data_IF_307611308053
#
_entry.id   IF_307611308053
#
_cell.length_a   1.000
_cell.length_b   1.000
_cell.length_c   1.000
_cell.angle_alpha   90.00
_cell.angle_beta   90.00
_cell.angle_gamma   90.00
#
_symmetry.space_group_name_H-M   'P 1'
#
loop_
_entity.id
_entity.type
_entity.pdbx_description
1 polymer ?
#
# COMPACT_ATOMS: atom_id res chain seq x y z
N UNK A 1 -13.72 23.55 2.42
CA UNK A 1 -13.08 23.22 3.30
C UNK A 1 -12.91 22.75 4.73
N UNK A 2 -13.82 23.75 5.66
CA UNK A 2 -13.77 23.57 7.31
C UNK A 2 -15.07 22.66 7.35
N UNK A 3 -16.06 22.71 6.74
CA UNK A 3 -17.33 21.20 6.95
C UNK A 3 -16.42 20.03 6.98
N UNK A 4 -15.73 19.73 5.86
CA UNK A 4 -14.66 18.40 5.56
C UNK A 4 -14.11 18.24 6.52
N UNK A 5 -13.00 19.12 7.38
CA UNK A 5 -12.14 19.08 8.26
C UNK A 5 -12.64 18.69 9.66
N UNK A 6 -14.26 19.47 9.62
CA UNK A 6 -15.03 19.29 10.93
C UNK A 6 -15.56 18.15 10.64
N UNK A 7 -15.98 17.23 9.54
CA UNK A 7 -17.06 16.17 9.68
C UNK A 7 -15.59 14.91 10.01
N UNK A 8 -13.70 15.23 9.50
CA UNK A 8 -13.21 13.95 9.95
C UNK A 8 -12.50 13.98 11.11
N UNK A 9 -12.49 14.86 11.71
CA UNK A 9 -12.51 15.11 12.86
C UNK A 9 -13.33 14.73 14.07
N UNK A 10 -14.77 14.53 13.58
CA UNK A 10 -15.64 13.43 14.21
C UNK A 10 -15.59 12.51 13.99
N UNK A 11 -14.85 11.76 13.11
CA UNK A 11 -14.41 10.46 12.63
C UNK A 11 -13.22 10.13 13.52
N UNK A 12 -12.33 10.73 14.36
CA UNK A 12 -10.95 10.32 14.32
C UNK A 12 -11.61 9.92 16.07
N UNK A 13 -10.35 9.15 16.65
CA UNK A 13 -11.14 8.51 18.26
C UNK A 13 -10.24 9.27 18.60
N UNK A 14 -10.94 9.98 20.41
CA UNK A 14 -10.70 10.72 20.99
C UNK A 14 -8.96 10.90 21.61
N UNK A 15 -8.48 9.48 21.25
CA UNK A 15 -6.64 9.47 21.58
C UNK A 15 -6.15 10.20 20.36
N UNK A 16 -6.22 9.97 19.09
CA UNK A 16 -5.72 11.37 18.19
C UNK A 16 -6.09 12.43 17.96
N UNK A 17 -7.37 12.68 18.53
CA UNK A 17 -7.78 14.12 18.83
C UNK A 17 -7.20 14.76 20.21
N UNK A 18 -6.54 14.16 21.00
CA UNK A 18 -5.70 14.47 22.12
C UNK A 18 -4.14 14.18 22.23
N UNK A 19 -3.85 13.62 21.30
CA UNK A 19 -2.35 13.62 21.31
C UNK A 19 -1.89 14.80 19.87
N UNK A 20 -2.89 14.87 18.56
CA UNK A 20 -2.80 15.29 17.34
C UNK A 20 -2.71 17.19 17.96
N UNK A 21 -4.44 17.48 18.28
CA UNK A 21 -4.81 18.38 18.65
C UNK A 21 -4.89 19.41 19.69
N UNK A 22 -4.97 18.65 20.91
CA UNK A 22 -4.54 19.12 22.21
C UNK A 22 -3.60 18.95 22.87
N UNK A 23 -2.44 18.53 21.94
CA UNK A 23 -1.20 18.65 22.90
C UNK A 23 -0.74 20.16 22.90
N UNK A 24 0.05 19.90 24.08
CA UNK A 24 0.34 21.15 24.87
C UNK A 24 2.07 22.05 23.81
N UNK A 25 2.36 20.91 23.17
CA UNK A 25 3.40 21.81 22.03
C UNK A 25 2.80 21.56 20.78
N UNK A 26 1.55 22.10 20.09
CA UNK A 26 1.18 21.61 19.06
C UNK A 26 1.61 23.14 18.29
N UNK A 27 2.86 23.44 17.38
CA UNK A 27 3.35 24.37 16.60
C UNK A 27 3.54 24.17 15.28
N UNK A 28 2.52 24.42 14.48
CA UNK A 28 2.63 24.42 13.12
C UNK A 28 3.94 25.36 12.41
N UNK A 29 4.73 24.55 11.26
CA UNK A 29 5.29 25.18 10.73
C UNK A 29 5.04 25.38 9.10
N UNK A 30 5.60 26.38 8.38
CA UNK A 30 6.01 26.41 6.81
C UNK A 30 6.64 25.45 6.88
N UNK A 31 6.56 24.38 5.69
CA UNK A 31 7.80 23.88 5.00
C UNK A 31 8.89 24.22 5.15
N UNK A 32 9.52 25.47 3.97
CA UNK A 32 10.46 26.42 4.38
C UNK A 32 11.01 27.10 5.48
N UNK A 33 10.41 27.16 6.66
CA UNK A 33 10.67 27.62 8.30
C UNK A 33 11.26 26.26 8.84
N UNK A 34 10.98 24.99 8.17
CA UNK A 34 11.44 23.77 9.02
C UNK A 34 12.90 23.38 8.33
N UNK A 35 12.94 23.30 6.67
CA UNK A 35 14.34 23.60 5.94
C UNK A 35 15.45 24.51 6.62
N UNK A 36 14.71 25.68 7.15
CA UNK A 36 15.49 26.78 7.77
C UNK A 36 16.49 25.93 9.30
N UNK A 37 15.43 25.50 9.73
CA UNK A 37 15.85 24.47 11.14
C UNK A 37 16.56 24.05 10.96
N UNK A 38 16.52 22.71 9.31
CA UNK A 38 17.29 21.58 9.51
C UNK A 38 18.83 22.01 9.15
N UNK A 39 18.78 23.49 8.29
CA UNK A 39 19.91 23.63 7.53
C UNK A 39 20.85 24.13 9.06
N UNK A 40 20.25 25.20 9.87
CA UNK A 40 20.75 25.56 10.93
C UNK A 40 21.66 24.25 11.92
N UNK A 41 20.69 22.92 11.56
CA UNK A 41 21.81 22.00 12.39
C UNK A 41 22.58 21.42 11.75
N UNK A 42 23.05 21.47 10.83
CA UNK A 42 23.59 20.85 9.66
C UNK A 42 22.93 19.73 8.55
N UNK A 43 21.77 20.15 8.60
CA UNK A 43 20.64 18.68 8.13
C UNK A 43 20.24 19.12 7.02
N UNK A 44 19.62 18.58 5.62
CA UNK A 44 18.65 18.51 4.39
C UNK A 44 18.01 18.06 4.43
N UNK A 45 16.78 18.10 3.56
CA UNK A 45 15.95 17.72 3.23
C UNK A 45 16.18 16.57 2.51
N UNK A 46 15.76 15.46 2.56
CA UNK A 46 15.82 14.11 1.34
C UNK A 46 15.09 13.98 0.53
N UNK A 47 13.69 13.80 1.18
CA UNK A 47 12.47 13.29 0.50
C UNK A 47 11.39 13.41 1.79
N UNK A 48 10.01 13.13 1.11
CA UNK A 48 8.65 12.83 1.97
C UNK A 48 8.84 11.22 2.40
N UNK A 49 8.51 10.48 3.25
CA UNK A 49 8.34 9.27 3.30
C UNK A 49 7.47 8.62 2.50
N UNK A 50 6.39 9.27 1.92
CA UNK A 50 5.67 8.35 0.52
C UNK A 50 6.43 9.09 -0.74
N UNK A 51 7.04 8.78 -1.17
CA UNK A 51 7.29 9.35 -2.83
C UNK A 51 6.58 10.25 -3.90
N UNK A 52 5.43 9.38 -3.50
CA UNK A 52 3.88 9.97 -4.63
C UNK A 52 3.63 11.00 -3.64
N UNK A 53 3.99 11.30 -2.79
CA UNK A 53 3.79 12.93 -2.32
C UNK A 53 4.34 14.05 -2.68
N UNK A 54 5.67 13.29 -3.34
CA UNK A 54 6.03 14.52 -4.14
C UNK A 54 5.94 15.09 -5.12
N UNK A 55 5.03 14.08 -6.17
CA UNK A 55 4.48 14.24 -7.32
C UNK A 55 3.80 15.30 -8.28
N UNK A 56 3.82 15.77 -9.00
CA UNK A 56 2.65 16.69 -9.58
C UNK A 56 1.73 16.19 -10.62
N UNK A 57 1.30 14.67 -11.04
CA UNK A 57 0.66 14.38 -11.70
C UNK A 57 -1.24 14.57 -11.34
N UNK A 58 -1.06 14.94 -10.07
CA UNK A 58 -2.75 15.14 -9.51
C UNK A 58 -2.87 16.39 -9.84
N UNK A 59 -1.74 17.51 -9.85
CA UNK A 59 -2.06 18.85 -10.25
C UNK A 59 -2.99 19.22 -11.51
N UNK A 60 -3.32 20.37 -12.09
CA UNK A 60 -3.72 20.84 -13.04
C UNK A 60 -2.37 21.50 -13.88
N UNK A 61 -2.78 21.58 -15.08
CA UNK A 61 -1.41 21.74 -16.54
C UNK A 61 -0.48 23.31 -15.43
N UNK A 62 -1.05 23.98 -15.42
CA UNK A 62 -0.91 25.31 -15.02
C UNK A 62 0.18 25.36 -13.99
N UNK A 63 -0.64 24.38 -12.74
CA UNK A 63 0.67 24.29 -11.41
C UNK A 63 1.30 23.31 -11.63
N UNK A 64 0.69 22.51 -12.55
CA UNK A 64 2.15 21.64 -12.73
C UNK A 64 3.15 22.30 -13.39
N UNK A 65 3.41 23.29 -14.74
CA UNK A 65 4.64 24.09 -15.46
C UNK A 65 5.07 25.08 -14.50
N UNK A 66 3.85 25.50 -13.36
CA UNK A 66 4.95 26.40 -12.42
C UNK A 66 5.73 25.74 -11.56
N UNK A 67 5.21 24.83 -10.93
CA UNK A 67 5.88 24.15 -10.12
C UNK A 67 7.52 23.54 -10.55
N UNK A 68 7.16 23.34 -11.66
CA UNK A 68 8.63 22.75 -12.76
C UNK A 68 9.50 23.02 -12.91
N UNK A 69 9.17 24.56 -12.80
CA UNK A 69 9.81 26.00 -13.57
C UNK A 69 10.91 26.61 -12.05
N UNK A 70 10.41 25.87 -11.08
CA UNK A 70 11.30 26.22 -9.46
C UNK A 70 12.46 25.61 -9.44
N UNK A 71 13.59 26.35 -9.56
CA UNK A 71 14.53 25.32 -9.10
C UNK A 71 15.47 24.74 -7.56
N UNK A 72 14.71 25.32 -6.95
CA UNK A 72 14.91 25.17 -5.14
C UNK A 72 13.63 24.01 -5.01
N UNK A 73 14.20 23.16 -4.75
CA UNK A 73 13.65 22.02 -3.76
C UNK A 73 12.62 22.45 -2.65
N UNK A 74 12.93 23.22 -2.11
CA UNK A 74 11.93 23.91 -0.92
C UNK A 74 10.96 24.49 -0.91
N UNK A 75 10.92 25.33 -2.01
CA UNK A 75 10.32 25.87 -2.66
C UNK A 75 9.23 25.14 -3.23
N UNK A 76 9.74 24.34 -3.97
CA UNK A 76 8.65 23.38 -4.66
C UNK A 76 7.85 22.56 -4.13
N UNK A 77 8.24 22.28 -2.75
CA UNK A 77 7.62 21.53 -1.97
C UNK A 77 6.61 22.53 -0.96
N UNK A 78 7.41 23.81 -0.75
CA UNK A 78 6.18 24.96 -0.40
C UNK A 78 5.23 25.03 -1.30
N UNK A 79 5.19 25.23 -2.67
CA UNK A 79 3.81 25.43 -3.28
C UNK A 79 3.08 24.40 -3.40
N UNK A 80 3.55 22.69 -3.75
CA UNK A 80 2.58 21.75 -3.43
C UNK A 80 2.07 21.59 -2.00
N UNK A 81 2.78 22.47 -0.95
CA UNK A 81 1.58 22.12 0.04
C UNK A 81 0.64 23.06 -0.06
N UNK A 82 0.63 24.38 -0.66
CA UNK A 82 -0.53 25.36 -0.83
C UNK A 82 -1.07 24.54 -1.77
N UNK A 83 -0.64 24.22 -2.94
CA UNK A 83 -1.91 23.47 -4.43
C UNK A 83 -2.59 22.51 -3.61
N UNK A 84 -1.85 21.62 -2.78
CA UNK A 84 -2.67 20.60 -1.95
C UNK A 84 -3.72 21.00 -0.91
N UNK A 85 -3.45 22.02 -0.67
CA UNK A 85 -3.67 22.23 1.47
C UNK A 85 -3.33 21.24 2.49
N UNK A 86 -2.04 20.41 2.02
CA UNK A 86 -1.54 20.19 2.76
C UNK A 86 -1.61 20.32 4.28
N UNK A 87 -1.65 19.59 5.64
CA UNK A 87 -1.72 20.70 6.80
C UNK A 87 -0.59 19.56 7.38
N UNK A 88 -0.13 18.51 6.82
CA UNK A 88 0.36 17.29 7.53
C UNK A 88 1.85 16.57 6.63
N UNK A 89 3.23 16.10 6.89
CA UNK A 89 3.87 16.45 6.37
C UNK A 89 4.86 15.09 7.52
N UNK A 90 5.11 14.11 6.12
CA UNK A 90 6.20 12.53 6.54
C UNK A 90 7.39 13.08 6.17
N UNK A 91 8.28 14.11 6.40
CA UNK A 91 9.48 14.86 6.21
C UNK A 91 10.40 13.56 6.13
N UNK A 92 11.40 13.18 5.19
CA UNK A 92 12.70 12.69 5.67
C UNK A 92 14.15 14.00 5.13
N UNK A 93 14.72 13.65 6.30
CA UNK A 93 16.23 14.61 6.06
C UNK A 93 17.56 13.77 6.18
N UNK A 94 18.59 14.06 5.91
CA UNK A 94 19.53 13.67 6.34
C UNK A 94 21.06 14.34 6.32
N UNK A 95 22.26 14.42 6.42
CA UNK A 95 23.22 14.88 6.98
C UNK A 95 23.31 15.99 6.00
N UNK A 96 24.03 17.20 6.01
CA UNK A 96 24.18 18.18 4.77
C UNK A 96 25.27 17.32 4.01
N UNK A 97 26.07 16.88 4.42
CA UNK A 97 26.92 16.06 3.93
C UNK A 97 26.93 15.39 2.91
N UNK A 98 25.59 14.87 2.94
CA UNK A 98 25.77 13.67 2.25
C UNK A 98 25.01 14.04 0.54
N UNK A 99 25.97 13.75 -0.67
CA UNK A 99 25.68 14.66 -1.43
C UNK A 99 23.88 13.67 -2.25
N UNK A 100 23.17 14.25 -1.96
CA UNK A 100 21.83 13.43 -2.50
C UNK A 100 21.99 13.47 -4.73
N UNK A 101 21.03 12.07 -4.76
CA UNK A 101 20.93 12.14 -6.39
C UNK A 101 19.15 11.65 -6.28
N UNK A 102 18.54 13.21 -6.53
CA UNK A 102 17.36 13.38 -6.72
C UNK A 102 16.60 12.83 -7.80
N UNK A 103 17.44 12.97 -9.05
CA UNK A 103 16.68 11.96 -10.63
C UNK A 103 17.66 10.44 -10.49
N UNK A 104 16.81 9.70 -9.34
CA UNK A 104 17.68 8.59 -10.01
C UNK A 104 17.22 8.02 -11.38
N UNK A 105 18.16 7.16 -12.09
CA UNK A 105 18.49 6.52 -13.47
C UNK A 105 17.00 5.73 -13.21
N UNK A 106 16.84 4.81 -14.31
CA UNK A 106 15.76 3.63 -13.73
C UNK A 106 15.96 2.32 -13.49
N UNK A 107 17.63 2.30 -13.86
CA UNK A 107 18.48 0.78 -13.56
C UNK A 107 18.56 1.07 -11.61
N UNK A 108 17.92 1.60 -10.60
CA UNK A 108 17.87 1.78 -9.42
C UNK A 108 16.54 0.42 -9.20
N UNK A 109 15.84 0.61 -9.70
CA UNK A 109 14.47 -0.23 -9.50
C UNK A 109 15.94 -1.99 -8.86
N UNK A 110 16.52 -2.07 -9.75
CA UNK A 110 17.54 -3.31 -9.32
C UNK A 110 17.68 -3.63 -7.84
N UNK A 111 18.20 -2.50 -7.47
CA UNK A 111 18.40 -2.59 -5.87
C UNK A 111 17.59 -2.77 -4.76
N UNK A 112 15.88 -3.13 -5.23
CA UNK A 112 14.62 -3.21 -4.75
C UNK A 112 13.89 -4.72 -4.77
N UNK A 113 13.37 -4.73 -4.09
CA UNK A 113 12.61 -6.00 -4.11
C UNK A 113 11.30 -4.79 -4.27
N UNK A 114 10.22 -5.31 -4.94
CA UNK A 114 8.63 -4.87 -5.43
C UNK A 114 7.48 -5.19 -4.84
N UNK A 115 6.30 -4.74 -4.04
CA UNK A 115 5.23 -4.87 -4.03
C UNK A 115 4.15 -4.37 -4.36
N UNK A 116 2.71 -5.04 -4.82
CA UNK A 116 2.10 -4.19 -5.08
C UNK A 116 0.74 -4.84 -4.94
N UNK A 117 -0.12 -4.13 -4.11
CA UNK A 117 -1.70 -4.66 -4.20
C UNK A 117 -2.56 -4.64 -5.58
N UNK A 118 -1.85 -3.83 -6.55
CA UNK A 118 -2.60 -3.37 -7.96
C UNK A 118 -2.93 -4.73 -8.61
N UNK A 119 -4.44 -4.63 -9.50
CA UNK A 119 -4.81 -5.61 -10.47
C UNK A 119 -5.43 -5.53 -10.79
N UNK A 120 -5.69 -6.01 -12.17
CA UNK A 120 -5.99 -5.85 -13.46
C UNK A 120 -7.70 -5.21 -13.50
N UNK A 121 -8.64 -4.17 -14.03
CA UNK A 121 -9.99 -4.13 -14.01
C UNK A 121 -10.44 -5.27 -14.58
N UNK A 122 -10.14 -5.50 -15.48
CA UNK A 122 -10.84 -6.43 -16.62
C UNK A 122 -10.39 -8.27 -16.30
N UNK A 123 -11.61 -9.23 -16.00
CA UNK A 123 -11.74 -10.09 -15.59
C UNK A 123 -10.85 -11.20 -16.70
N UNK A 124 -10.41 -11.00 -17.58
CA UNK A 124 -9.72 -11.20 -18.85
C UNK A 124 -8.97 -10.20 -18.98
N UNK A 125 -7.48 -9.82 -18.93
CA UNK A 125 -6.58 -8.99 -19.04
C UNK A 125 -5.52 -9.47 -20.15
N UNK A 126 -5.60 -8.26 -21.23
CA UNK A 126 -4.87 -8.59 -22.63
C UNK A 126 -3.21 -8.15 -22.32
N UNK A 127 -2.62 -8.77 -21.61
CA UNK A 127 -1.69 -8.72 -21.26
C UNK A 127 -0.52 -8.66 -21.96
N UNK A 128 -0.09 -9.24 -23.01
CA UNK A 128 0.63 -9.67 -24.23
C UNK A 128 1.03 -8.39 -25.43
N UNK A 129 -0.74 -7.44 -25.49
CA UNK A 129 -0.78 -6.70 -26.82
C UNK A 129 -0.11 -5.55 -25.68
N UNK A 130 -0.50 -4.73 -27.05
CA UNK A 130 0.16 -2.80 -26.88
C UNK A 130 -1.40 -2.45 -26.21
N UNK A 131 -3.01 -2.90 -25.94
CA UNK A 131 -4.15 -2.54 -25.33
C UNK A 131 -3.96 -1.97 -24.39
N UNK A 132 -4.47 -0.84 -23.77
CA UNK A 132 -4.26 -0.41 -22.93
C UNK A 132 -5.25 -0.84 -21.60
N UNK A 133 -4.58 -1.30 -20.61
CA UNK A 133 -5.05 -2.13 -19.69
C UNK A 133 -5.26 -1.13 -18.11
N UNK A 134 -6.51 -1.31 -17.73
CA UNK A 134 -6.75 -0.47 -16.25
C UNK A 134 -6.60 -1.37 -15.16
N UNK A 135 -5.37 -0.88 -13.96
CA UNK A 135 -4.88 -1.40 -13.04
C UNK A 135 -5.29 -0.69 -12.12
N UNK A 136 -5.75 -0.85 -10.72
CA UNK A 136 -6.45 -0.55 -9.52
C UNK A 136 -6.14 -1.07 -8.42
N UNK A 137 -5.57 -0.46 -7.08
CA UNK A 137 -5.09 -0.71 -6.28
C UNK A 137 -5.91 -0.84 -4.96
N UNK A 138 -5.66 -1.18 -4.32
CA UNK A 138 -6.54 -1.59 -2.61
C UNK A 138 -7.38 0.19 -2.14
N UNK A 139 -6.62 1.47 -2.40
CA UNK A 139 -7.05 2.19 -2.40
C UNK A 139 -7.74 2.77 -3.18
N UNK A 140 -8.41 1.96 -4.15
CA UNK A 140 -9.21 2.84 -5.57
C UNK A 140 -8.48 3.74 -6.48
N UNK A 141 -7.43 3.67 -6.32
CA UNK A 141 -5.88 4.48 -7.14
C UNK A 141 -5.79 3.75 -8.55
N UNK A 142 -6.22 4.54 -9.69
CA UNK A 142 -6.15 3.52 -10.90
C UNK A 142 -5.08 4.24 -11.86
N UNK A 143 -4.37 3.13 -12.72
CA UNK A 143 -3.02 3.63 -13.68
C UNK A 143 -3.83 2.83 -15.11
N UNK A 144 -3.73 3.26 -16.04
CA UNK A 144 -3.58 3.04 -17.21
C UNK A 144 -2.71 2.85 -18.16
N UNK A 145 -2.03 1.23 -18.30
CA UNK A 145 -0.56 1.02 -19.07
C UNK A 145 -1.19 -0.13 -20.24
N UNK A 146 -0.08 0.36 -21.56
CA UNK A 146 -0.21 -0.20 -22.92
C UNK A 146 0.68 -0.96 -22.68
N UNK A 147 1.74 -1.02 -21.95
CA UNK A 147 3.08 -1.49 -22.22
C UNK A 147 3.38 -3.29 -21.96
N UNK A 148 3.34 -3.99 -22.63
CA UNK A 148 3.05 -5.75 -22.47
C UNK A 148 3.84 -6.16 -21.32
N UNK A 149 5.11 -5.81 -21.44
CA UNK A 149 5.93 -6.56 -19.94
C UNK A 149 5.59 -5.69 -18.70
N UNK A 150 5.06 -4.14 -18.67
CA UNK A 150 4.88 -3.91 -17.33
C UNK A 150 3.59 -4.52 -17.12
N UNK A 151 2.88 -4.65 -17.71
CA UNK A 151 1.38 -5.29 -17.49
C UNK A 151 0.95 -6.67 -16.92
N UNK A 152 2.58 -7.43 -17.33
CA UNK A 152 2.35 -8.46 -16.63
C UNK A 152 3.54 -8.80 -15.36
N UNK A 153 4.53 -7.74 -15.45
CA UNK A 153 5.05 -7.23 -14.11
C UNK A 153 3.88 -6.78 -13.28
N UNK A 154 3.18 -5.99 -13.32
CA UNK A 154 1.91 -5.57 -12.58
C UNK A 154 1.19 -6.70 -12.12
N UNK A 155 0.50 -7.91 -12.81
CA UNK A 155 -0.26 -8.76 -12.82
C UNK A 155 0.55 -9.72 -11.82
N UNK A 156 1.85 -10.14 -12.03
CA UNK A 156 2.09 -10.72 -11.35
C UNK A 156 3.09 -10.20 -9.76
N UNK A 157 2.85 -8.93 -10.05
CA UNK A 157 2.75 -8.03 -8.28
C UNK A 157 2.01 -8.27 -7.65
N UNK A 158 0.88 -8.15 -8.00
CA UNK A 158 -0.69 -8.40 -7.64
C UNK A 158 -0.95 -9.59 -7.26
N UNK A 159 -0.76 -10.89 -7.97
CA UNK A 159 -0.87 -12.38 -7.68
C UNK A 159 -0.01 -12.35 -6.26
N UNK A 160 1.32 -12.22 -6.15
CA UNK A 160 2.13 -12.49 -4.95
C UNK A 160 1.69 -11.62 -3.65
N UNK A 161 0.89 -10.28 -3.85
CA UNK A 161 0.48 -9.74 -2.62
C UNK A 161 0.40 -10.41 -1.48
N UNK A 162 1.07 -9.06 -0.42
CA UNK A 162 1.86 -9.60 0.76
C UNK A 162 3.09 -9.77 0.45
N UNK A 163 3.74 -10.14 -0.41
CA UNK A 163 4.93 -10.64 -0.28
C UNK A 163 6.07 -9.75 -1.44
N UNK A 164 7.10 -9.29 -1.02
CA UNK A 164 7.97 -8.39 -2.39
C UNK A 164 8.47 -9.61 -3.17
N UNK A 165 9.15 -9.09 -4.49
CA UNK A 165 9.74 -9.91 -5.57
C UNK A 165 10.62 -9.08 -6.17
N UNK A 166 12.21 -9.59 -5.98
CA UNK A 166 13.39 -8.97 -6.45
C UNK A 166 13.18 -8.38 -8.01
N UNK A 167 13.13 -7.14 -8.34
CA UNK A 167 13.09 -6.49 -9.56
C UNK A 167 13.40 -7.41 -11.00
N UNK A 168 14.56 -7.94 -10.94
CA UNK A 168 15.13 -8.85 -11.99
C UNK A 168 14.39 -9.86 -12.09
N UNK A 169 14.07 -10.78 -11.20
CA UNK A 169 13.40 -12.28 -11.18
C UNK A 169 11.77 -11.48 -11.79
N UNK A 170 11.38 -10.14 -11.40
CA UNK A 170 9.65 -9.82 -11.65
C UNK A 170 10.25 -9.85 -13.39
N UNK A 171 10.99 -8.88 -13.69
CA UNK A 171 11.13 -8.57 -15.35
C UNK A 171 11.13 -10.06 -15.95
N UNK A 172 12.17 -11.23 -15.26
CA UNK A 172 12.28 -12.39 -15.86
C UNK A 172 10.68 -13.28 -15.76
N UNK A 173 10.01 -12.88 -14.89
CA UNK A 173 8.36 -13.45 -14.96
C UNK A 173 7.31 -13.17 -15.78
N UNK A 174 7.87 -11.69 -16.19
CA UNK A 174 6.84 -11.14 -16.81
C UNK A 174 7.33 -11.56 -18.26
N UNK A 175 8.64 -11.56 -18.76
CA UNK A 175 9.27 -11.64 -19.78
C UNK A 175 8.58 -12.86 -20.55
N UNK A 176 8.34 -14.52 -19.49
CA UNK A 176 7.96 -15.90 -19.79
C UNK A 176 6.42 -15.50 -20.06
N UNK A 177 5.56 -15.06 -19.37
CA UNK A 177 4.42 -14.72 -19.27
C UNK A 177 3.77 -13.97 -20.63
N UNK A 178 4.79 -13.51 -20.83
CA UNK A 178 4.36 -12.37 -22.30
C UNK A 178 4.69 -13.39 -23.64
N UNK A 179 5.80 -13.94 -23.51
CA UNK A 179 6.28 -14.90 -24.52
C UNK A 179 5.22 -15.46 -24.86
N UNK A 180 5.14 -16.48 -23.65
CA UNK A 180 4.01 -17.59 -23.43
C UNK A 180 2.76 -17.68 -24.54
N UNK A 181 2.24 -16.13 -24.57
CA UNK A 181 1.36 -15.26 -24.65
C UNK A 181 1.25 -15.06 -26.46
N UNK A 182 2.40 -14.90 -26.46
CA UNK A 182 3.14 -14.96 -28.48
C UNK A 182 3.47 -13.62 -28.22
N UNK A 183 3.57 -12.63 -27.16
CA UNK A 183 4.80 -11.35 -27.78
C UNK A 183 5.90 -11.87 -28.09
N UNK A 184 6.44 -11.00 -29.28
CA UNK A 184 7.78 -11.16 -29.92
C UNK A 184 8.61 -9.57 -30.10
N UNK A 185 9.59 -9.94 -29.17
CA UNK A 185 10.99 -8.80 -29.56
C UNK A 185 11.77 -9.33 -29.62
N UNK A 186 12.82 -8.69 -30.47
CA UNK A 186 14.02 -8.45 -30.30
C UNK A 186 15.15 -8.20 -29.36
N UNK A 187 14.45 -6.84 -28.60
CA UNK A 187 15.30 -6.11 -27.96
C UNK A 187 14.70 -5.97 -27.08
N UNK A 188 15.02 -7.03 -26.01
CA UNK A 188 14.57 -7.37 -24.38
C UNK A 188 15.11 -5.92 -23.52
N UNK A 189 16.51 -5.86 -23.67
CA UNK A 189 17.22 -4.85 -22.87
C UNK A 189 16.32 -3.38 -23.12
N UNK A 190 15.53 -2.89 -23.86
CA UNK A 190 14.75 -2.04 -24.11
C UNK A 190 13.34 -2.16 -23.59
N UNK A 191 12.77 -3.35 -23.47
CA UNK A 191 11.66 -3.37 -23.21
C UNK A 191 11.84 -3.74 -21.07
N UNK A 192 12.68 -4.20 -20.84
CA UNK A 192 13.43 -4.00 -19.24
C UNK A 192 13.61 -2.44 -19.54
N UNK A 193 14.28 -1.89 -19.63
CA UNK A 193 14.38 0.05 -19.73
C UNK A 193 13.13 0.18 -19.66
N UNK A 194 11.97 0.23 -20.34
CA UNK A 194 11.33 0.92 -20.30
C UNK A 194 9.87 0.33 -19.05
N UNK A 195 10.18 -1.41 -19.04
CA UNK A 195 9.41 -1.47 -18.01
C UNK A 195 9.92 -0.39 -16.52
N UNK A 196 10.82 -0.60 -16.23
CA UNK A 196 12.25 -0.06 -15.28
C UNK A 196 11.53 1.71 -15.06
N UNK A 197 11.48 2.32 -16.31
CA UNK A 197 11.19 3.82 -15.96
C UNK A 197 9.69 4.04 -15.61
N UNK A 198 8.68 3.10 -16.14
CA UNK A 198 7.26 3.25 -16.16
C UNK A 198 7.18 3.24 -14.68
N UNK A 199 7.47 1.61 -13.82
CA UNK A 199 7.49 1.36 -12.67
C UNK A 199 8.22 2.44 -11.58
N UNK A 200 9.26 3.15 -11.67
CA UNK A 200 9.49 3.90 -11.24
C UNK A 200 8.81 5.44 -11.08
N UNK A 201 8.00 5.72 -12.64
CA UNK A 201 6.73 7.02 -12.29
C UNK A 201 5.87 6.79 -11.32
N UNK A 202 5.47 4.77 -11.30
CA UNK A 202 4.07 4.84 -10.67
C UNK A 202 4.52 4.59 -9.20
N UNK A 203 5.62 4.28 -8.50
CA UNK A 203 6.10 4.80 -7.65
C UNK A 203 6.28 5.82 -7.12
N UNK A 204 6.61 6.50 -7.67
CA UNK A 204 6.51 8.35 -7.73
C UNK A 204 5.40 9.44 -7.96
N UNK A 205 4.20 8.41 -8.44
CA UNK A 205 3.41 9.36 -8.29
C UNK A 205 2.12 8.81 -7.94
N UNK A 206 1.94 7.53 -7.87
CA UNK A 206 0.76 7.22 -6.85
C UNK A 206 1.18 6.40 -6.02
N UNK A 207 1.45 5.93 -5.63
CA UNK A 207 1.86 4.98 -4.31
C UNK A 207 1.39 3.47 -4.48
N UNK A 208 1.08 3.01 -5.76
CA UNK A 208 0.32 1.47 -5.85
C UNK A 208 2.17 0.86 -5.84
N UNK A 209 2.84 1.18 -5.61
CA UNK A 209 4.14 0.25 -5.54
C UNK A 209 4.91 0.63 -4.37
N UNK A 210 5.31 -0.86 -3.78
CA UNK A 210 6.28 -0.09 -2.39
C UNK A 210 7.67 -1.16 -2.73
N UNK A 211 8.69 -0.41 -2.10
CA UNK A 211 9.96 -0.70 -2.84
C UNK A 211 10.75 -1.04 -0.97
N UNK A 212 11.14 -1.79 -1.40
CA UNK A 212 11.64 -2.85 -0.23
C UNK A 212 13.60 -3.32 -0.19
N UNK A 213 14.07 -3.21 0.29
CA UNK A 213 15.33 -3.57 0.79
C UNK A 213 15.34 -5.28 1.44
N UNK A 214 14.00 -5.51 1.71
CA UNK A 214 14.26 -6.76 2.58
C UNK A 214 12.70 -7.09 2.06
N UNK A 215 12.81 -8.71 2.47
CA UNK A 215 11.53 -8.96 2.64
C UNK A 215 10.15 -8.64 3.35
N UNK A 216 8.97 -7.92 3.51
CA UNK A 216 8.84 -7.89 3.95
C UNK A 216 7.84 -9.24 5.42
N UNK A 217 8.09 -8.88 6.54
CA UNK A 217 7.61 -10.02 7.04
C UNK A 217 5.98 -10.52 7.46
N UNK A 218 5.79 -10.29 6.09
CA UNK A 218 4.17 -11.49 7.03
C UNK A 218 4.21 -12.30 5.92
N UNK A 219 3.27 -13.36 6.86
CA UNK A 219 2.85 -14.48 6.24
C UNK A 219 2.08 -14.41 5.55
N UNK A 220 2.36 -14.80 4.05
CA UNK A 220 0.86 -14.70 3.19
C UNK A 220 0.77 -16.46 3.17
N UNK A 221 1.08 -17.34 4.03
CA UNK A 221 0.37 -18.53 3.76
C UNK A 221 -0.40 -19.30 5.23
N UNK A 222 -1.15 -19.63 4.89
CA UNK A 222 -2.49 -19.71 6.46
C UNK A 222 -1.71 -21.21 7.34
N UNK A 223 -1.02 -21.12 7.94
CA UNK A 223 -0.39 -22.34 8.92
C UNK A 223 -1.69 -23.27 9.46
N UNK A 224 -1.25 -24.42 9.34
CA UNK A 224 -2.52 -25.82 9.69
C UNK A 224 -3.40 -25.22 11.30
N UNK A 225 -2.58 -24.13 12.14
CA UNK A 225 -3.04 -23.75 12.93
C UNK A 225 -2.90 -22.30 12.92
N UNK A 226 -3.44 -21.31 12.71
CA UNK A 226 -3.46 -20.23 12.32
C UNK A 226 -3.46 -19.08 14.07
N UNK A 227 -2.19 -18.06 13.68
CA UNK A 227 -2.14 -17.07 14.88
C UNK A 227 -1.97 -15.73 14.11
N UNK A 228 -2.97 -15.17 14.88
CA UNK A 228 -3.52 -13.44 14.72
C UNK A 228 -2.08 -12.80 15.42
N UNK A 229 -1.67 -11.78 14.90
CA UNK A 229 -0.11 -10.72 15.54
C UNK A 229 -1.05 -10.38 16.73
N UNK A 230 -0.16 -10.79 17.61
CA UNK A 230 -0.59 -10.27 19.88
C UNK A 230 -1.38 -8.78 19.53
N UNK A 231 -0.51 -7.93 19.04
CA UNK A 231 -0.86 -6.54 18.62
C UNK A 231 -2.39 -6.25 18.41
N UNK A 232 -2.88 -6.91 16.71
CA UNK A 232 -4.30 -6.92 16.46
C UNK A 232 -4.87 -7.66 17.41
N UNK A 233 -4.75 -9.09 17.59
CA UNK A 233 -5.31 -9.11 19.26
C UNK A 233 -5.69 -8.40 20.47
N UNK A 234 -4.52 -7.89 20.65
CA UNK A 234 -5.02 -6.57 21.66
C UNK A 234 -5.59 -5.65 21.33
N UNK A 235 -5.82 -5.40 20.28
CA UNK A 235 -6.43 -4.07 19.55
C UNK A 235 -8.08 -4.32 19.46
N UNK A 236 -8.37 -5.64 19.17
CA UNK A 236 -9.93 -6.03 18.86
C UNK A 236 -10.82 -6.23 19.71
N UNK A 237 -10.36 -5.96 21.24
CA UNK A 237 -11.86 -5.30 21.96
C UNK A 237 -11.98 -4.53 21.94
N UNK A 238 -11.06 -3.08 21.93
CA UNK A 238 -10.97 -1.62 22.07
C UNK A 238 -11.85 -0.85 21.23
N UNK A 239 -11.59 -1.30 19.64
CA UNK A 239 -11.45 -0.77 18.53
C UNK A 239 -11.63 -1.84 17.39
N UNK A 240 -12.70 -0.99 16.07
CA UNK A 240 -13.00 -1.79 15.07
C UNK A 240 -11.94 -1.65 14.18
N UNK A 241 -10.67 -0.66 14.37
CA UNK A 241 -9.73 -0.83 13.08
C UNK A 241 -8.40 -1.90 14.41
N UNK A 242 -7.98 -2.58 13.14
CA UNK A 242 -6.41 -3.39 13.67
C UNK A 242 -5.62 -3.36 13.00
N UNK A 243 -4.32 -3.39 13.61
CA UNK A 243 -2.82 -3.19 12.74
C UNK A 243 -1.90 -4.63 12.65
N UNK A 244 -1.95 -4.70 10.91
CA UNK A 244 -1.42 -6.10 10.60
C UNK A 244 0.35 -5.83 10.24
N UNK A 245 0.93 -6.83 10.09
CA UNK A 245 2.11 -6.96 10.24
C UNK A 245 2.60 -6.04 8.85
N UNK A 246 1.91 -5.91 7.98
CA UNK A 246 1.87 -5.32 6.87
C UNK A 246 1.74 -3.42 6.91
N UNK A 247 1.88 -3.06 8.34
CA UNK A 247 1.42 -1.44 8.51
C UNK A 247 0.41 -1.21 8.21
N UNK A 248 -1.13 -2.05 7.90
CA UNK A 248 -2.10 -1.94 7.60
C UNK A 248 -3.32 -1.59 8.30
N UNK A 249 -4.09 -0.58 7.84
CA UNK A 249 -4.99 -0.40 9.29
C UNK A 249 -6.23 -1.01 8.69
N UNK A 250 -6.86 -2.43 9.42
CA UNK A 250 -7.65 -3.11 8.36
C UNK A 250 -8.81 -2.58 9.64
N UNK A 251 -10.01 -2.69 9.12
CA UNK A 251 -11.70 -2.57 10.43
C UNK A 251 -12.03 -3.99 9.94
N UNK A 252 -12.64 -3.85 11.02
CA UNK A 252 -12.99 -5.29 11.44
C UNK A 252 -14.65 -4.92 11.81
N UNK A 253 -15.58 -4.77 11.25
CA UNK A 253 -16.59 -4.55 11.52
C UNK A 253 -17.75 -5.25 11.52
N UNK A 254 -17.62 -6.76 10.93
CA UNK A 254 -18.40 -7.86 11.64
C UNK A 254 -17.96 -8.97 12.57
N UNK A 255 -18.99 -9.20 13.71
CA UNK A 255 -19.06 -10.07 14.86
C UNK A 255 -18.43 -11.62 13.92
N UNK A 256 -18.84 -12.39 13.20
CA UNK A 256 -18.14 -13.48 12.39
C UNK A 256 -16.61 -12.99 12.44
N UNK A 257 -16.37 -11.95 11.64
CA UNK A 257 -14.46 -12.13 11.69
C UNK A 257 -13.82 -11.31 12.63
N UNK A 258 -14.59 -11.03 13.67
CA UNK A 258 -14.02 -10.32 15.23
C UNK A 258 -13.86 -12.33 15.87
N UNK A 259 -14.92 -12.71 15.87
CA UNK A 259 -14.71 -14.11 16.36
C UNK A 259 -13.79 -14.88 15.86
N UNK A 260 -13.68 -15.14 14.41
CA UNK A 260 -12.74 -15.94 14.44
C UNK A 260 -11.37 -15.90 14.02
N UNK A 261 -11.07 -13.98 14.17
CA UNK A 261 -9.55 -13.35 14.99
C UNK A 261 -9.34 -14.14 16.24
N UNK A 262 -10.31 -13.68 17.38
CA UNK A 262 -10.03 -14.32 18.22
C UNK A 262 -9.64 -15.87 18.64
N UNK A 263 -10.09 -16.85 17.98
CA UNK A 263 -9.98 -18.08 17.85
C UNK A 263 -8.89 -18.65 17.42
N UNK A 264 -8.41 -17.42 16.17
CA UNK A 264 -6.81 -17.92 15.19
C UNK A 264 -5.40 -17.93 16.93
N UNK A 265 -5.29 -18.95 17.38
CA UNK A 265 -4.48 -18.76 18.69
C UNK A 265 -3.60 -19.73 18.36
N UNK A 266 -3.08 -20.00 17.53
CA UNK A 266 -2.06 -21.51 17.64
C UNK A 266 -2.52 -22.96 17.88
N UNK A 267 -3.75 -23.03 19.06
CA UNK A 267 -4.19 -24.12 19.17
C UNK A 267 -4.78 -24.63 18.42
N UNK A 268 -5.94 -24.50 17.77
CA UNK A 268 -6.86 -24.43 16.90
C UNK A 268 -6.46 -24.95 15.86
N UNK A 269 -6.65 -26.54 15.37
CA UNK A 269 -6.54 -26.69 13.60
C UNK A 269 -7.81 -26.44 12.80
N UNK A 270 -7.94 -26.27 11.28
CA UNK A 270 -8.70 -25.38 10.64
C UNK A 270 -10.45 -26.61 10.84
N UNK A 271 -10.09 -27.75 11.32
CA UNK A 271 -11.26 -28.52 11.60
C UNK A 271 -12.17 -28.05 13.01
N UNK A 272 -11.11 -27.62 13.68
CA UNK A 272 -11.34 -26.81 15.28
C UNK A 272 -11.91 -25.88 14.90
N UNK A 273 -11.71 -25.06 14.14
CA UNK A 273 -12.10 -23.29 13.69
C UNK A 273 -13.39 -23.59 13.25
N UNK A 274 -13.73 -24.61 11.94
CA UNK A 274 -15.10 -24.46 11.44
C UNK A 274 -15.74 -24.98 12.42
N UNK A 275 -15.89 -25.70 13.70
CA UNK A 275 -16.54 -26.30 14.84
C UNK A 275 -16.79 -24.74 15.67
N UNK A 276 -15.73 -24.17 16.47
CA UNK A 276 -16.39 -22.96 16.69
C UNK A 276 -16.83 -21.74 16.32
N UNK A 277 -16.59 -21.60 15.13
CA UNK A 277 -17.32 -20.62 13.89
C UNK A 277 -18.69 -21.49 13.66
N UNK A 278 -18.98 -23.08 13.79
CA UNK A 278 -20.29 -23.34 13.90
C UNK A 278 -21.12 -23.28 14.81
N UNK A 279 -20.56 -23.06 16.14
CA UNK A 279 -21.53 -22.70 17.45
C UNK A 279 -21.54 -21.55 17.77
N UNK A 280 -20.92 -20.64 17.52
CA UNK A 280 -20.82 -19.00 17.53
C UNK A 280 -22.03 -18.42 16.37
N UNK A 281 -21.93 -19.17 14.77
CA UNK A 281 -22.79 -18.82 14.29
C UNK A 281 -24.49 -19.43 14.34
N UNK A 282 -24.45 -20.30 15.13
CA UNK A 282 -25.32 -20.74 15.68
C UNK A 282 -26.44 -20.52 16.78
N UNK A 283 -25.75 -19.72 17.68
CA UNK A 283 -25.56 -18.71 18.61
C UNK A 283 -26.30 -17.38 18.71
N UNK A 284 -25.66 -17.08 17.62
CA UNK A 284 -25.73 -15.41 17.26
C UNK A 284 -27.13 -15.34 16.58
N UNK A 285 -27.79 -14.25 17.03
CA UNK A 285 -29.11 -13.89 16.91
C UNK A 285 -29.34 -12.91 15.27
N UNK A 286 -28.23 -12.12 15.53
CA UNK A 286 -27.90 -10.79 14.59
C UNK A 286 -27.04 -10.71 13.21
N UNK A 287 -26.66 -12.47 12.99
CA UNK A 287 -26.60 -12.47 11.32
C UNK A 287 -27.18 -12.80 10.60
N UNK A 288 -26.88 -11.71 9.64
CA UNK A 288 -27.91 -12.16 8.27
C UNK A 288 -27.10 -13.25 7.28
N UNK A 289 -28.36 -14.02 7.16
CA UNK A 289 -28.23 -15.38 5.79
C UNK A 289 -27.62 -16.28 6.47
N UNK A 290 -27.80 -16.33 7.69
CA UNK A 290 -26.89 -17.88 9.07
C UNK A 290 -27.04 -19.07 8.29
N UNK A 291 -28.13 -19.00 7.18
CA UNK A 291 -28.13 -20.75 6.62
C UNK A 291 -27.49 -20.87 5.76
N UNK A 292 -27.41 -19.85 4.52
CA UNK A 292 -26.32 -20.06 3.58
C UNK A 292 -25.00 -20.12 4.13
N UNK A 293 -24.31 -19.02 5.21
CA UNK A 293 -23.25 -18.96 5.72
C UNK A 293 -23.12 -20.58 6.53
N UNK A 294 -23.64 -21.15 7.07
CA UNK A 294 -23.50 -22.47 8.12
C UNK A 294 -23.24 -23.62 7.03
N UNK A 295 -24.23 -23.42 5.57
CA UNK A 295 -23.37 -24.14 4.86
C UNK A 295 -22.67 -24.11 3.84
N UNK A 296 -22.33 -22.99 3.80
CA UNK A 296 -20.74 -22.81 2.82
C UNK A 296 -19.68 -22.39 3.89
N UNK A 297 -19.71 -22.64 5.26
CA UNK A 297 -18.87 -22.59 6.08
C UNK A 297 -17.70 -22.78 6.03
N UNK A 298 -16.94 -24.14 5.39
CA UNK A 298 -15.47 -24.49 5.16
C UNK A 298 -14.81 -23.55 4.14
N UNK A 299 -15.61 -23.34 2.93
CA UNK A 299 -15.51 -22.77 2.13
C UNK A 299 -15.39 -20.99 2.20
N UNK A 300 -15.96 -20.32 2.93
CA UNK A 300 -15.85 -19.21 3.44
C UNK A 300 -14.92 -19.25 4.55
N UNK A 301 -14.40 -19.83 5.37
CA UNK A 301 -13.22 -20.64 6.31
C UNK A 301 -11.70 -20.02 5.65
N UNK A 302 -12.09 -20.71 4.33
CA UNK A 302 -10.41 -21.11 3.42
C UNK A 302 -10.62 -19.66 2.82
N UNK A 303 -11.59 -18.77 2.23
CA UNK A 303 -11.32 -17.85 2.25
C UNK A 303 -11.17 -16.72 2.83
N UNK A 304 -11.59 -16.60 4.07
CA UNK A 304 -11.18 -15.49 4.91
C UNK A 304 -9.75 -15.35 5.46
N UNK A 305 -9.32 -16.68 5.91
CA UNK A 305 -8.29 -16.62 6.39
C UNK A 305 -6.97 -16.65 5.13
N UNK A 306 -7.53 -17.07 4.10
CA UNK A 306 -6.43 -16.70 2.67
C UNK A 306 -6.25 -15.28 2.78
N UNK A 307 -7.91 -14.68 2.92
CA UNK A 307 -7.44 -13.23 2.93
C UNK A 307 -7.03 -12.23 3.84
N UNK A 308 -7.45 -12.70 5.26
CA UNK A 308 -6.88 -12.04 6.11
C UNK A 308 -5.01 -12.59 6.15
N UNK A 309 -4.78 -13.92 5.83
CA UNK A 309 -3.41 -13.63 5.42
C UNK A 309 -2.60 -12.64 4.51
N UNK A 310 -3.12 -12.60 3.52
CA UNK A 310 -2.24 -11.55 2.27
C UNK A 310 -2.82 -10.22 3.14
N UNK A 311 -3.62 -9.80 3.84
CA UNK A 311 -3.23 -8.55 4.47
C UNK A 311 -2.39 -8.30 5.81
N UNK A 312 -1.55 -9.44 5.92
CA UNK A 312 -0.35 -9.72 6.84
C UNK A 312 -1.14 -9.99 8.37
N UNK A 313 -1.98 -10.31 8.45
CA UNK A 313 -2.70 -10.59 9.84
C UNK A 313 -2.38 -11.46 10.87
N UNK A 314 -1.71 -12.67 10.50
CA UNK A 314 -1.11 -14.05 10.94
C UNK A 314 0.32 -13.58 11.11
N UNK A 315 0.65 -14.08 12.34
CA UNK A 315 2.63 -14.21 12.49
C UNK A 315 3.04 -15.65 12.85
#
# INVERSE_FOLDING_TARGET
ILQAELKRHFEHDAADIFHDDLSDMNVAFYFHEFAELLKKNNLQYLAEAELHAMGTQSLSKDAREFIESLDDVVEREQYLDFFRGRIFRQTLFCREEIQLNRNPEPAVMNKFLLASSVRPQSAKPEIATQKVEKFVGMKGIGIEIDHPLTKAALVHLGQIWGRAMQFGELLQKAKETITSQGFKTTNWDEQFYITSAILLQICRGTGLIDLHLFQPGAFTEVSEKPKVNALALWQLPQANNVLTLLNLDVKIEDDVSRHLLQICDETRSREDLIKEMREFIEQSEDIEDKETLLKDLPEWLDESLAQLAKLGMFS
#
